data_IF_403673418922
#
_entry.id   IF_403673418922
#
_cell.length_a   1.000
_cell.length_b   1.000
_cell.length_c   1.000
_cell.angle_alpha   90.00
_cell.angle_beta   90.00
_cell.angle_gamma   90.00
#
_symmetry.space_group_name_H-M   'P 1'
#
loop_
_entity.id
_entity.type
_entity.pdbx_description
1 polymer ?
#
# COMPACT_ATOMS: atom_id res chain seq x y z
N UNK A 1 -18.22 26.15 2.11
CA UNK A 1 -17.81 24.89 0.88
C UNK A 1 -18.94 25.62 -0.46
N UNK A 2 -17.52 26.14 -1.10
CA UNK A 2 -18.03 26.04 -2.83
C UNK A 2 -18.44 25.31 -3.51
N UNK A 3 -19.46 25.40 -4.52
CA UNK A 3 -20.19 24.33 -5.45
C UNK A 3 -19.11 23.66 -6.17
N UNK A 4 -17.89 24.12 -6.29
CA UNK A 4 -17.05 22.85 -7.04
C UNK A 4 -16.34 22.07 -5.64
N UNK A 5 -15.77 22.60 -4.50
CA UNK A 5 -15.45 22.09 -3.94
C UNK A 5 -16.32 20.71 -3.83
N UNK A 6 -17.88 21.17 -3.38
CA UNK A 6 -18.85 20.04 -3.22
C UNK A 6 -18.61 19.21 -4.13
N UNK A 7 -18.93 19.01 -5.53
CA UNK A 7 -18.69 18.65 -6.75
C UNK A 7 -17.60 17.64 -6.71
N UNK A 8 -16.05 18.28 -6.16
CA UNK A 8 -14.68 17.69 -6.09
C UNK A 8 -15.04 15.85 -5.21
N UNK A 9 -15.31 16.80 -3.94
CA UNK A 9 -15.66 15.93 -2.71
C UNK A 9 -16.61 14.75 -3.37
N UNK A 10 -17.60 14.57 -3.85
CA UNK A 10 -18.62 13.83 -4.07
C UNK A 10 -18.06 12.82 -5.58
N UNK A 11 -17.06 13.51 -5.88
CA UNK A 11 -16.24 12.80 -7.11
C UNK A 11 -15.65 11.23 -6.19
N UNK A 12 -15.02 11.79 -5.24
CA UNK A 12 -14.00 11.20 -4.60
C UNK A 12 -14.64 10.49 -3.82
N UNK A 13 -15.83 10.68 -3.01
CA UNK A 13 -15.96 9.89 -2.49
C UNK A 13 -16.88 8.53 -2.68
N UNK A 14 -17.42 9.26 -4.04
CA UNK A 14 -18.07 7.75 -5.26
C UNK A 14 -16.86 6.48 -5.33
N UNK A 15 -15.68 7.26 -5.39
CA UNK A 15 -14.57 6.11 -5.91
C UNK A 15 -14.14 5.27 -4.89
N UNK A 16 -14.21 5.79 -3.43
CA UNK A 16 -13.35 4.97 -2.57
C UNK A 16 -14.26 3.87 -2.35
N UNK A 17 -15.71 3.47 -2.64
CA UNK A 17 -15.83 2.17 -2.29
C UNK A 17 -15.62 1.38 -3.78
N UNK A 18 -15.25 1.18 -5.03
CA UNK A 18 -14.94 1.17 -5.89
C UNK A 18 -13.12 0.93 -5.56
N UNK A 19 -12.56 1.12 -4.82
CA UNK A 19 -11.34 1.34 -4.58
C UNK A 19 -11.23 -0.37 -3.76
N UNK A 20 -11.91 -0.25 -2.75
CA UNK A 20 -12.36 -1.38 -1.73
C UNK A 20 -13.02 -2.40 -2.46
N UNK A 21 -13.45 -2.62 -3.54
CA UNK A 21 -14.22 -3.83 -4.27
C UNK A 21 -12.92 -4.57 -5.15
N UNK A 22 -12.31 -3.35 -5.73
CA UNK A 22 -10.99 -4.23 -6.17
C UNK A 22 -9.58 -4.76 -5.16
N UNK A 23 -9.62 -4.23 -4.07
CA UNK A 23 -9.09 -5.20 -3.30
C UNK A 23 -9.94 -6.32 -2.31
N UNK A 24 -11.13 -6.39 -2.60
CA UNK A 24 -12.22 -7.76 -2.02
C UNK A 24 -11.58 -9.26 -3.04
N UNK A 25 -11.40 -8.36 -4.10
CA UNK A 25 -11.26 -9.02 -5.60
C UNK A 25 -9.86 -10.12 -5.11
N UNK A 26 -9.54 -9.65 -4.05
CA UNK A 26 -8.39 -10.45 -4.09
C UNK A 26 -6.71 -9.60 -4.31
N UNK A 27 -6.62 -8.22 -5.21
CA UNK A 27 -5.91 -7.17 -5.43
C UNK A 27 -4.82 -6.56 -3.96
N UNK A 28 -3.71 -6.63 -3.86
CA UNK A 28 -2.99 -5.79 -2.49
C UNK A 28 -3.34 -4.49 -2.89
N UNK A 29 -3.36 -4.03 -3.96
CA UNK A 29 -3.26 -2.45 -3.82
C UNK A 29 -4.83 -2.19 -5.01
N UNK A 30 -5.07 -1.01 -4.99
CA UNK A 30 -5.95 -0.43 -5.92
C UNK A 30 -5.58 0.98 -6.23
N UNK A 31 -5.38 1.72 -7.33
CA UNK A 31 -5.10 3.20 -7.41
C UNK A 31 -6.42 4.05 -8.26
N UNK A 32 -6.57 5.04 -7.88
CA UNK A 32 -7.77 5.91 -8.70
C UNK A 32 -7.25 7.43 -9.18
N UNK A 33 -6.91 7.78 -10.27
CA UNK A 33 -6.37 9.15 -10.50
C UNK A 33 -7.10 9.86 -10.68
N UNK A 34 -7.27 11.04 -9.56
CA UNK A 34 -8.73 11.96 -9.42
C UNK A 34 -8.20 13.05 -10.25
N UNK A 35 -6.58 13.21 -10.97
CA UNK A 35 -6.80 14.46 -12.06
C UNK A 35 -4.84 15.05 -11.93
N UNK A 36 -4.73 15.54 -13.12
CA UNK A 36 -3.36 15.81 -13.18
C UNK A 36 -3.21 17.74 -13.56
N UNK A 37 -2.44 18.03 -12.98
CA UNK A 37 -2.54 19.79 -12.94
C UNK A 37 -0.82 20.08 -13.10
N UNK A 38 -0.70 21.06 -14.00
CA UNK A 38 1.03 21.61 -13.94
C UNK A 38 0.90 22.75 -12.35
N UNK A 39 1.77 22.46 -11.97
CA UNK A 39 1.79 23.59 -10.36
C UNK A 39 3.03 23.89 -10.44
N UNK A 40 3.99 25.54 -10.48
CA UNK A 40 5.53 25.91 -10.86
C UNK A 40 5.89 24.74 -11.78
N UNK A 41 5.62 24.91 -12.92
CA UNK A 41 5.82 24.41 -13.83
C UNK A 41 6.74 22.82 -14.10
N UNK A 42 5.81 21.94 -12.99
CA UNK A 42 5.72 20.72 -12.57
C UNK A 42 4.56 20.03 -12.83
N UNK A 43 4.89 18.66 -13.39
CA UNK A 43 3.23 17.75 -13.63
C UNK A 43 3.27 17.38 -12.50
N UNK A 44 1.89 17.33 -11.62
CA UNK A 44 1.60 16.83 -10.43
C UNK A 44 0.20 16.12 -10.73
N UNK A 45 0.00 14.55 -10.60
CA UNK A 45 -1.30 14.17 -10.44
C UNK A 45 -1.41 13.91 -9.20
N UNK A 46 -2.91 13.43 -9.12
CA UNK A 46 -3.50 13.40 -7.80
C UNK A 46 -4.03 11.85 -8.06
N UNK A 47 -4.15 11.37 -6.68
CA UNK A 47 -4.24 9.84 -6.71
C UNK A 47 -5.39 9.27 -5.66
N UNK A 48 -5.92 8.78 -5.50
CA UNK A 48 -6.99 8.14 -4.38
C UNK A 48 -5.67 6.42 -4.38
N UNK A 49 -5.46 5.80 -2.87
CA UNK A 49 -4.81 4.40 -3.61
C UNK A 49 -5.46 3.95 -2.07
N UNK A 50 -6.28 2.96 -2.15
CA UNK A 50 -6.17 1.67 -0.94
C UNK A 50 -5.14 0.51 -1.42
N UNK A 51 -4.84 0.10 -0.20
CA UNK A 51 -3.73 -0.73 0.12
C UNK A 51 -3.76 -1.96 1.22
N UNK A 52 -3.18 -3.20 1.32
CA UNK A 52 -3.45 -4.07 2.19
C UNK A 52 -2.61 -3.56 2.94
N UNK A 53 -2.81 -3.39 4.33
CA UNK A 53 -1.83 -2.79 5.55
C UNK A 53 -1.40 -4.16 6.48
N UNK A 54 -2.35 -4.88 6.42
CA UNK A 54 -1.99 -6.54 7.21
C UNK A 54 -1.58 -7.63 6.20
N UNK A 55 -1.17 -7.82 5.49
CA UNK A 55 -0.61 -9.10 4.79
C UNK A 55 -0.19 -9.81 5.97
N UNK A 56 -0.90 -10.75 6.46
CA UNK A 56 -0.84 -11.60 7.45
C UNK A 56 1.06 -12.69 7.46
N UNK A 57 1.58 -12.96 8.45
CA UNK A 57 2.79 -13.11 8.72
C UNK A 57 3.48 -13.91 7.10
N UNK A 58 4.75 -12.57 6.10
CA UNK A 58 5.32 -13.16 5.13
C UNK A 58 5.32 -14.66 5.55
N UNK A 59 5.07 -15.77 4.59
CA UNK A 59 5.09 -17.02 4.79
C UNK A 59 6.61 -17.67 4.27
N UNK A 60 7.12 -16.72 3.79
CA UNK A 60 9.30 -16.99 3.76
C UNK A 60 9.82 -16.51 5.15
N UNK A 61 9.42 -15.61 5.91
CA UNK A 61 9.83 -15.40 7.12
C UNK A 61 10.36 -16.34 7.91
N UNK A 62 9.26 -17.24 8.09
CA UNK A 62 10.00 -19.17 8.40
C UNK A 62 11.03 -19.68 8.35
N UNK A 63 11.85 -19.50 6.98
CA UNK A 63 12.52 -20.60 6.34
C UNK A 63 13.84 -19.86 6.79
N UNK A 64 13.76 -18.13 6.87
CA UNK A 64 15.45 -18.00 7.12
C UNK A 64 15.81 -18.34 8.95
N UNK A 65 14.66 -18.66 9.51
CA UNK A 65 15.32 -18.64 11.20
C UNK A 65 15.60 -20.18 11.25
N UNK A 66 15.93 -20.93 10.39
CA UNK A 66 16.48 -22.14 10.53
C UNK A 66 18.03 -22.63 10.59
N UNK A 67 18.91 -21.39 9.64
CA UNK A 67 20.04 -21.68 9.30
C UNK A 67 20.98 -21.17 10.60
N UNK A 68 20.48 -20.43 11.57
CA UNK A 68 21.42 -19.29 12.12
C UNK A 68 21.62 -20.02 13.85
N UNK A 69 21.42 -21.53 14.12
CA UNK A 69 21.19 -22.42 15.31
C UNK A 69 22.59 -23.41 15.47
N UNK A 70 23.55 -23.79 14.54
CA UNK A 70 24.43 -24.78 14.31
C UNK A 70 26.03 -24.10 13.75
N UNK A 71 26.27 -22.89 14.43
CA UNK A 71 28.05 -22.33 14.60
C UNK A 71 28.56 -22.02 15.72
N UNK A 72 27.80 -21.84 17.02
CA UNK A 72 28.15 -21.43 18.21
C UNK A 72 28.44 -21.85 19.37
N UNK A 73 28.88 -23.22 18.59
CA UNK A 73 29.35 -24.09 19.99
C UNK A 73 30.65 -25.28 20.03
N UNK A 74 31.34 -24.90 19.01
CA UNK A 74 32.93 -25.25 19.15
C UNK A 74 33.95 -24.44 18.89
N UNK A 75 34.15 -23.88 20.52
CA UNK A 75 35.66 -22.95 20.78
C UNK A 75 35.37 -23.09 22.16
N UNK A 76 35.74 -23.85 22.65
CA UNK A 76 36.29 -23.50 24.58
C UNK A 76 36.45 -24.75 25.07
N UNK A 77 38.09 -25.21 24.59
CA UNK A 77 38.91 -26.41 25.31
C UNK A 77 40.05 -26.37 24.66
N UNK A 78 41.06 -25.36 25.60
CA UNK A 78 42.40 -25.55 25.60
C UNK A 78 42.43 -25.20 26.99
#
# INVERSE_FOLDING_TARGET
MTPRQRQFLEIVAKRIPELFAIIEEGNVKAEHILGDRVINQRQVRLKLIAEVVDAGANPLATHSARSQKLESDTSEAS
#
